data_IF_076480611243
#
_entry.id   IF_076480611243
#
_cell.length_a   1.000
_cell.length_b   1.000
_cell.length_c   1.000
_cell.angle_alpha   90.00
_cell.angle_beta   90.00
_cell.angle_gamma   90.00
#
_symmetry.space_group_name_H-M   'P 1'
#
loop_
_entity.id
_entity.type
_entity.pdbx_description
1 polymer ?
#
# COMPACT_ATOMS: atom_id res chain seq x y z
N UNK A 1 12.60 -3.05 -30.66
CA UNK A 1 11.51 -2.48 -29.97
C UNK A 1 11.20 -2.48 -28.42
N UNK A 2 11.12 -1.50 -27.78
CA UNK A 2 10.69 -1.98 -26.10
C UNK A 2 9.29 -2.85 -26.33
N UNK A 3 9.65 -3.93 -25.78
CA UNK A 3 8.25 -4.62 -25.30
C UNK A 3 7.29 -3.61 -24.49
N UNK A 4 6.30 -3.69 -24.12
CA UNK A 4 5.30 -3.03 -23.68
C UNK A 4 4.75 -4.18 -22.13
N UNK A 5 5.65 -3.19 -20.95
CA UNK A 5 5.02 -4.22 -20.04
C UNK A 5 3.51 -4.65 -19.89
N UNK A 6 3.59 -6.04 -18.90
CA UNK A 6 2.01 -6.62 -19.09
C UNK A 6 1.49 -5.47 -18.38
N UNK A 7 -0.05 -5.23 -18.83
CA UNK A 7 -0.64 -4.85 -17.80
C UNK A 7 -0.77 -5.89 -16.60
N UNK A 8 -0.98 -4.74 -15.67
CA UNK A 8 -1.20 -5.35 -14.54
C UNK A 8 -1.64 -4.65 -13.17
N UNK A 9 -2.23 -4.38 -12.04
CA UNK A 9 -2.87 -3.68 -11.21
C UNK A 9 -2.04 -2.46 -11.07
N UNK A 10 -2.47 -1.44 -10.89
CA UNK A 10 -1.82 -0.41 -10.48
C UNK A 10 -1.89 0.36 -9.09
N UNK A 11 -1.06 0.77 -8.67
CA UNK A 11 -0.09 0.78 -6.87
C UNK A 11 -0.94 2.35 -6.78
N UNK A 12 -1.52 2.47 -5.75
CA UNK A 12 -1.39 4.05 -4.66
C UNK A 12 -0.99 4.13 -3.58
N UNK A 13 0.22 4.56 -3.38
CA UNK A 13 -0.25 4.41 -1.93
C UNK A 13 -0.25 5.72 -1.17
N UNK A 14 -1.35 6.05 -0.26
CA UNK A 14 -1.87 7.33 0.46
C UNK A 14 -1.75 7.56 1.72
N UNK A 15 -0.98 8.62 1.99
CA UNK A 15 -0.45 8.53 3.60
C UNK A 15 -0.69 9.98 3.68
N UNK A 16 -0.26 9.96 5.24
CA UNK A 16 -0.21 11.27 5.70
C UNK A 16 1.10 11.70 5.96
N UNK A 17 1.61 13.07 5.34
CA UNK A 17 2.74 13.37 4.95
C UNK A 17 3.87 12.57 3.93
N UNK A 18 5.08 12.27 3.51
CA UNK A 18 5.47 11.59 2.88
C UNK A 18 6.09 10.17 3.35
N UNK A 19 5.03 9.62 4.07
CA UNK A 19 5.41 8.48 4.34
C UNK A 19 5.57 7.13 3.67
N UNK A 20 4.25 7.63 2.25
CA UNK A 20 4.22 6.56 1.14
C UNK A 20 5.39 6.96 0.49
N UNK A 21 6.13 7.90 0.56
CA UNK A 21 7.36 8.67 -0.38
C UNK A 21 8.58 7.58 -0.21
N UNK A 22 8.44 7.99 1.44
CA UNK A 22 9.57 6.91 1.96
C UNK A 22 9.67 5.72 2.16
N UNK A 23 8.62 5.05 2.29
CA UNK A 23 8.29 3.53 2.17
C UNK A 23 8.69 3.27 0.46
N UNK A 24 8.36 3.49 -0.12
CA UNK A 24 8.49 3.38 -2.05
C UNK A 24 9.69 3.52 -2.08
N UNK A 25 10.63 4.21 -1.46
CA UNK A 25 12.04 4.56 -1.88
C UNK A 25 12.83 3.51 -1.12
N UNK A 26 12.43 3.01 0.55
CA UNK A 26 13.08 1.93 0.54
C UNK A 26 12.76 0.99 0.66
N UNK A 27 11.71 0.36 -0.15
CA UNK A 27 11.64 -0.83 -0.84
C UNK A 27 12.57 -0.97 -1.79
N UNK A 28 12.67 0.36 -3.07
CA UNK A 28 13.30 0.94 -3.77
C UNK A 28 14.92 0.01 -3.55
N UNK A 29 15.25 0.77 -2.20
CA UNK A 29 16.70 0.63 -1.58
C UNK A 29 16.96 -0.91 -1.66
N UNK A 30 15.95 -2.02 -1.26
CA UNK A 30 15.78 -3.40 -0.57
C UNK A 30 15.73 -3.82 -1.72
N UNK A 31 15.09 -3.86 -2.90
CA UNK A 31 14.71 -5.03 -3.65
C UNK A 31 14.40 -4.28 -5.02
N UNK A 32 14.59 -3.22 -5.20
CA UNK A 32 14.12 -2.87 -6.59
C UNK A 32 12.99 -1.80 -7.13
N UNK A 33 12.94 -0.97 -7.95
CA UNK A 33 11.70 -0.42 -7.94
C UNK A 33 9.90 -1.02 -7.61
N UNK A 34 9.38 -0.55 -6.88
CA UNK A 34 7.86 -1.09 -7.30
C UNK A 34 7.14 -0.42 -8.51
N UNK A 35 7.12 -1.55 -9.41
CA UNK A 35 6.69 -1.17 -11.07
C UNK A 35 5.11 -0.68 -10.71
N UNK A 36 4.70 0.12 -11.32
CA UNK A 36 3.19 0.76 -11.22
C UNK A 36 2.74 1.49 -10.39
N UNK A 37 3.72 2.03 -9.48
CA UNK A 37 3.31 2.40 -8.34
C UNK A 37 3.47 4.53 -8.30
N UNK A 38 2.82 4.98 -7.27
CA UNK A 38 2.89 6.27 -6.77
C UNK A 38 2.60 6.16 -5.84
N UNK A 39 2.96 7.47 -5.23
CA UNK A 39 2.47 8.11 -4.02
C UNK A 39 1.73 9.22 -3.32
N UNK A 40 0.89 9.45 -3.01
CA UNK A 40 -0.05 10.97 -2.41
C UNK A 40 0.36 11.24 -1.41
N UNK A 41 1.15 12.07 -0.63
CA UNK A 41 1.07 13.05 0.16
C UNK A 41 0.20 13.67 0.77
N UNK A 42 -0.90 13.81 1.72
CA UNK A 42 -1.70 14.55 2.22
C UNK A 42 -0.96 15.43 3.37
N UNK A 43 -1.35 17.01 3.71
CA UNK A 43 -0.92 17.48 4.37
C UNK A 43 -2.12 18.17 5.21
N UNK A 44 -1.96 18.09 6.56
CA UNK A 44 -3.53 18.62 7.31
C UNK A 44 -4.34 19.68 7.16
N UNK A 45 -3.70 20.61 6.00
CA UNK A 45 -4.68 21.54 5.91
C UNK A 45 -4.97 21.85 4.49
N UNK A 46 -4.96 20.41 4.02
CA UNK A 46 -5.58 20.11 2.75
C UNK A 46 -7.37 20.37 2.52
N UNK A 47 -7.91 20.50 1.40
CA UNK A 47 -9.11 20.36 1.95
C UNK A 47 -9.35 18.95 1.33
N UNK A 48 -10.26 18.20 1.64
CA UNK A 48 -11.37 16.93 1.33
C UNK A 48 -11.00 16.57 -0.01
N UNK A 49 -11.61 17.87 -0.62
CA UNK A 49 -12.17 17.32 -2.38
C UNK A 49 -10.83 17.53 -3.22
N UNK A 50 -10.17 18.42 -2.56
CA UNK A 50 -8.52 18.04 -3.32
C UNK A 50 -7.60 16.85 -2.99
N UNK A 51 -7.74 16.56 -2.03
CA UNK A 51 -7.36 15.17 -1.77
C UNK A 51 -8.25 14.22 -2.91
N UNK A 52 -9.05 14.26 -2.48
CA UNK A 52 -10.16 13.22 -3.21
C UNK A 52 -9.48 13.19 -4.99
N UNK A 53 -9.56 14.60 -5.71
CA UNK A 53 -8.96 14.71 -6.91
C UNK A 53 -7.23 14.34 -7.11
N UNK A 54 -6.30 14.39 -6.21
CA UNK A 54 -5.27 13.75 -6.21
C UNK A 54 -5.32 12.26 -6.02
N UNK A 55 -5.97 11.83 -5.24
CA UNK A 55 -6.07 10.49 -4.98
C UNK A 55 -6.47 10.00 -6.64
N UNK A 56 -7.80 10.28 -7.14
CA UNK A 56 -8.05 10.09 -8.24
C UNK A 56 -7.27 10.15 -9.15
N UNK A 57 -6.31 11.08 -9.86
CA UNK A 57 -5.20 11.67 -10.59
C UNK A 57 -4.15 10.44 -10.58
N UNK A 58 -3.89 10.15 -9.03
CA UNK A 58 -3.06 9.27 -8.89
C UNK A 58 -3.37 7.77 -9.70
N UNK A 59 -4.15 7.84 -9.48
CA UNK A 59 -5.00 6.13 -9.52
C UNK A 59 -5.32 5.99 -11.32
N UNK A 60 -5.68 7.25 -12.30
CA UNK A 60 -5.56 7.60 -13.47
C UNK A 60 -4.23 7.25 -13.96
N UNK A 61 -2.84 7.73 -13.07
CA UNK A 61 -1.91 7.57 -13.84
C UNK A 61 -1.11 6.23 -13.17
N UNK A 62 -1.86 5.23 -12.84
CA UNK A 62 -0.89 3.88 -12.89
C UNK A 62 -1.71 2.71 -13.17
N UNK A 63 -3.16 3.20 -13.64
CA UNK A 63 -4.02 2.30 -14.49
C UNK A 63 -3.93 1.58 -15.75
N UNK A 64 -3.29 0.65 -16.11
CA UNK A 64 -3.32 -0.10 -17.18
C UNK A 64 -4.50 -0.61 -17.87
N UNK A 65 -5.60 -0.70 -17.05
CA UNK A 65 -7.09 -1.16 -17.74
C UNK A 65 -7.23 -2.25 -16.79
N UNK A 66 -6.91 -2.80 -15.43
CA UNK A 66 -6.69 -3.66 -14.67
C UNK A 66 -7.48 -3.47 -13.33
N UNK A 67 -6.82 -2.45 -13.03
CA UNK A 67 -7.72 -1.87 -11.72
C UNK A 67 -6.73 -1.14 -11.05
N UNK A 68 -6.85 -1.10 -9.99
CA UNK A 68 -6.39 -0.50 -8.89
C UNK A 68 -6.22 -0.73 -7.33
N UNK A 69 -5.07 -1.06 -6.79
CA UNK A 69 -4.95 -1.25 -5.21
C UNK A 69 -4.16 0.18 -4.60
N UNK A 70 -4.89 0.25 -3.41
CA UNK A 70 -4.36 1.57 -2.51
C UNK A 70 -4.52 1.15 -1.59
N UNK A 71 -3.19 1.62 -1.12
CA UNK A 71 -2.57 1.32 0.47
C UNK A 71 -2.51 2.61 0.79
N UNK A 72 -3.71 2.49 1.75
CA UNK A 72 -3.16 3.81 2.90
C UNK A 72 -2.68 3.62 4.28
N UNK A 73 -2.49 4.58 5.05
CA UNK A 73 -1.49 4.36 6.38
C UNK A 73 -2.85 3.97 7.48
N UNK A 74 -3.40 4.74 7.66
CA UNK A 74 -4.70 4.71 8.76
C UNK A 74 -6.01 4.47 8.76
N UNK A 75 -6.24 3.30 8.80
CA UNK A 75 -8.19 3.45 8.53
C UNK A 75 -8.81 4.18 9.34
N UNK A 76 -10.13 4.65 9.06
CA UNK A 76 -11.07 5.92 9.19
C UNK A 76 -10.43 7.07 8.67
N UNK A 77 -9.34 7.61 8.69
CA UNK A 77 -8.00 8.97 8.13
C UNK A 77 -9.26 9.42 7.26
N UNK A 78 -8.93 10.56 6.91
CA UNK A 78 -9.22 11.67 5.77
C UNK A 78 -8.66 11.06 4.53
N UNK A 79 -7.39 10.63 4.66
CA UNK A 79 -6.95 9.87 3.36
C UNK A 79 -7.44 8.75 3.09
N UNK A 80 -7.78 7.94 3.83
CA UNK A 80 -8.42 6.72 3.97
C UNK A 80 -9.97 6.69 2.92
N UNK A 81 -10.87 7.81 3.87
CA UNK A 81 -11.96 8.39 3.28
C UNK A 81 -12.20 8.81 2.25
N UNK A 82 -11.01 9.98 1.98
CA UNK A 82 -10.88 10.46 0.04
C UNK A 82 -10.63 9.01 -1.07
N UNK A 83 -9.69 7.96 -0.38
CA UNK A 83 -9.24 6.67 -1.32
C UNK A 83 -10.91 5.97 -1.46
N UNK A 84 -12.15 5.71 -0.60
CA UNK A 84 -13.41 5.16 -0.45
C UNK A 84 -14.32 5.70 -1.80
N UNK A 85 -13.70 6.89 -2.18
CA UNK A 85 -14.55 8.09 -3.33
C UNK A 85 -13.92 7.31 -4.29
N UNK A 86 -12.74 6.80 -4.74
CA UNK A 86 -12.63 5.81 -5.73
C UNK A 86 -12.88 4.48 -5.73
N UNK A 87 -13.68 3.72 -5.07
CA UNK A 87 -14.82 3.00 -5.31
C UNK A 87 -16.02 3.45 -5.87
N UNK A 88 -16.61 3.64 -7.23
CA UNK A 88 -17.44 4.12 -7.40
C UNK A 88 -18.17 3.81 -8.43
N UNK A 89 -17.58 2.39 -8.83
CA UNK A 89 -18.02 1.20 -10.15
C UNK A 89 -17.22 1.45 -11.67
N UNK A 90 -16.78 2.15 -11.79
CA UNK A 90 -15.97 2.89 -12.59
C UNK A 90 -14.88 2.12 -13.07
N UNK A 91 -14.10 1.38 -12.34
CA UNK A 91 -13.26 0.48 -12.08
C UNK A 91 -13.27 -0.51 -11.08
N UNK A 92 -12.15 -1.32 -11.27
CA UNK A 92 -11.99 -2.40 -9.64
C UNK A 92 -11.06 -1.61 -8.91
N UNK A 93 -11.52 -1.52 -8.07
CA UNK A 93 -10.71 -0.71 -6.81
C UNK A 93 -10.61 -1.62 -5.59
N UNK A 94 -9.46 -1.78 -5.11
CA UNK A 94 -9.50 -2.33 -3.93
C UNK A 94 -8.62 -1.50 -3.04
N UNK A 95 -8.87 -1.97 -1.94
CA UNK A 95 -7.91 -0.59 -0.41
C UNK A 95 -7.79 -1.65 0.56
N UNK A 96 -6.69 -1.13 1.21
CA UNK A 96 -5.76 -1.60 2.33
C UNK A 96 -5.31 -0.87 2.78
N UNK A 97 -5.71 -0.92 4.08
CA UNK A 97 -5.22 0.44 5.66
C UNK A 97 -3.90 -0.44 6.08
N UNK A 98 -3.35 0.38 6.99
CA UNK A 98 -2.16 0.01 7.66
C UNK A 98 -0.95 -0.47 6.79
N UNK A 99 -0.54 0.40 5.69
CA UNK A 99 0.79 0.05 4.44
C UNK A 99 1.70 -0.28 5.62
N UNK A 100 2.72 -1.04 5.42
CA UNK A 100 4.07 -1.44 5.66
C UNK A 100 4.66 -1.48 4.92
N UNK A 101 6.44 -1.59 4.60
CA UNK A 101 7.28 -1.91 4.09
C UNK A 101 7.50 -3.23 3.63
N UNK A 102 7.27 -4.25 4.69
CA UNK A 102 7.16 -5.90 3.75
C UNK A 102 5.97 -6.10 2.67
N UNK A 103 4.88 -5.24 2.72
CA UNK A 103 3.55 -5.26 1.68
C UNK A 103 4.07 -4.54 0.63
N UNK A 104 4.87 -3.73 0.86
CA UNK A 104 5.65 -2.70 -0.58
C UNK A 104 6.76 -4.11 -1.11
N UNK A 105 7.31 -4.63 -0.66
CA UNK A 105 8.76 -5.34 -0.59
C UNK A 105 7.98 -6.67 -1.67
N UNK A 106 6.38 -7.24 -1.07
CA UNK A 106 5.85 -8.27 -1.76
C UNK A 106 5.27 -7.62 -3.10
N UNK A 107 5.28 -6.59 -3.35
CA UNK A 107 4.30 -6.08 -4.52
C UNK A 107 5.50 -6.05 -5.74
N UNK A 108 6.62 -5.38 -4.96
CA UNK A 108 8.02 -5.36 -6.03
C UNK A 108 8.37 -6.68 -6.17
N UNK A 109 8.14 -7.56 -5.89
CA UNK A 109 8.74 -8.98 -6.32
C UNK A 109 7.66 -9.83 -6.65
N UNK A 110 6.75 -9.90 -6.37
CA UNK A 110 5.24 -10.60 -6.98
C UNK A 110 4.84 -9.90 -8.59
N UNK A 111 4.40 -11.01 -9.26
CA UNK A 111 4.05 -11.08 -10.83
C UNK A 111 2.25 -10.72 -10.40
N UNK A 112 2.46 -9.44 -10.62
CA UNK A 112 0.47 -9.03 -10.94
C UNK A 112 -0.23 -9.35 -12.08
N UNK A 113 0.72 -9.84 -12.95
CA UNK A 113 -0.23 -9.61 -14.25
C UNK A 113 -0.91 -10.71 -14.52
N UNK A 114 -2.20 -10.51 -15.01
CA UNK A 114 -3.54 -11.56 -14.83
C UNK A 114 -4.18 -11.76 -13.32
N UNK A 115 -3.89 -10.89 -12.43
CA UNK A 115 -4.66 -10.66 -10.84
C UNK A 115 -5.71 -9.33 -11.12
N UNK A 116 -6.47 -9.58 -10.08
CA UNK A 116 -7.30 -8.37 -9.71
C UNK A 116 -7.06 -7.64 -8.66
N UNK A 117 -7.40 -6.55 -8.50
CA UNK A 117 -7.18 -6.03 -7.33
C UNK A 117 -7.20 -6.53 -5.83
N UNK A 118 -8.35 -7.14 -5.83
CA UNK A 118 -8.67 -8.00 -4.88
C UNK A 118 -7.97 -9.19 -4.46
N UNK A 119 -7.28 -10.17 -4.94
CA UNK A 119 -6.42 -11.05 -4.89
C UNK A 119 -5.25 -10.41 -4.69
N UNK A 120 -4.65 -9.46 -5.17
CA UNK A 120 -3.38 -8.68 -4.81
C UNK A 120 -3.22 -8.33 -3.76
N UNK A 121 -4.61 -7.66 -2.76
CA UNK A 121 -5.37 -6.83 -1.84
C UNK A 121 -4.80 -8.18 -0.85
N UNK A 122 -5.57 -9.50 -0.79
CA UNK A 122 -5.15 -10.30 -0.31
C UNK A 122 -4.16 -11.01 0.73
N UNK A 123 -3.15 -11.09 -0.87
CA UNK A 123 -1.87 -11.47 -0.84
C UNK A 123 -1.10 -10.33 0.30
N UNK A 124 -1.20 -9.14 0.12
CA UNK A 124 -0.51 -8.45 0.79
C UNK A 124 -0.82 -8.16 1.93
N UNK A 125 -1.91 -8.28 2.34
CA UNK A 125 -2.44 -7.87 3.43
C UNK A 125 -1.96 -9.54 4.37
N UNK A 126 -2.09 -10.52 3.97
CA UNK A 126 -1.52 -11.79 4.19
C UNK A 126 0.32 -11.27 4.82
N UNK A 127 1.04 -10.78 4.01
CA UNK A 127 2.28 -10.54 4.25
C UNK A 127 2.19 -9.51 5.59
N UNK A 128 1.82 -7.98 5.33
CA UNK A 128 1.64 -7.19 6.24
C UNK A 128 1.34 -7.57 7.70
N UNK A 129 0.40 -8.91 7.83
CA UNK A 129 0.17 -8.79 9.18
C UNK A 129 1.34 -9.89 9.30
N UNK A 130 1.30 -11.05 8.96
CA UNK A 130 2.77 -12.14 9.24
C UNK A 130 4.18 -11.00 9.62
N UNK A 131 4.25 -10.15 9.06
CA UNK A 131 5.72 -9.29 9.13
C UNK A 131 5.71 -8.52 10.59
N UNK A 132 4.84 -8.91 11.43
CA UNK A 132 4.76 -8.27 12.31
C UNK A 132 4.86 -9.18 13.85
N UNK A 133 6.32 -9.43 14.22
CA UNK A 133 6.81 -10.48 14.69
C UNK A 133 7.32 -10.18 16.24
N UNK A 134 7.19 -10.82 17.63
CA UNK A 134 8.17 -9.72 18.53
C UNK A 134 9.53 -10.67 18.97
N UNK A 135 10.50 -10.05 18.46
CA UNK A 135 11.59 -10.40 18.73
C UNK A 135 12.08 -11.88 19.67
N UNK A 136 11.28 -11.89 20.84
CA UNK A 136 10.97 -13.07 21.67
C UNK A 136 10.27 -14.58 21.18
N UNK A 137 9.75 -14.09 20.33
CA UNK A 137 9.47 -15.41 19.21
C UNK A 137 10.14 -15.85 18.46
N UNK A 138 11.15 -15.15 18.20
CA UNK A 138 12.19 -15.54 16.99
C UNK A 138 13.06 -16.15 17.52
N UNK A 139 13.81 -15.86 18.99
CA UNK A 139 14.57 -15.91 19.73
C UNK A 139 14.48 -17.01 20.88
N UNK A 140 13.13 -17.34 21.30
CA UNK A 140 12.82 -18.11 22.31
C UNK A 140 13.42 -17.28 23.60
N UNK A 141 13.62 -16.05 23.91
CA UNK A 141 13.81 -15.25 25.00
C UNK A 141 13.20 -14.35 25.32
N UNK A 142 12.56 -13.56 26.18
CA UNK A 142 11.78 -12.75 26.99
C UNK A 142 12.78 -11.25 26.87
N UNK A 143 12.63 -9.92 26.10
CA UNK A 143 13.21 -9.28 26.19
C UNK A 143 12.79 -8.28 27.94
N UNK A 144 12.02 -8.02 28.81
CA UNK A 144 11.84 -8.06 29.73
C UNK A 144 11.08 -9.21 30.57
N UNK A 145 11.75 -9.39 31.62
CA UNK A 145 10.91 -10.00 32.56
C UNK A 145 9.48 -10.36 32.96
N UNK A 146 8.52 -11.01 33.13
CA UNK A 146 7.32 -11.09 33.53
C UNK A 146 7.24 -10.66 34.86
N UNK A 147 7.29 -9.61 35.46
CA UNK A 147 6.49 -9.78 36.67
C UNK A 147 5.69 -10.32 36.92
N UNK A 148 5.80 -11.28 38.05
CA UNK A 148 4.83 -12.57 38.40
C UNK A 148 4.15 -11.99 38.76
N UNK A 149 2.75 -10.83 38.94
CA UNK A 149 1.53 -10.78 39.84
C UNK A 149 0.90 -11.84 40.54
N UNK A 150 1.16 -12.52 41.64
CA UNK A 150 0.75 -12.76 42.61
C UNK A 150 -0.80 -11.98 43.21
#
# INVERSE_FOLDING_TARGET
MATAEPAQVGLVIVTHGGCGECLLAAAADIIGPVASSTAVSVVPSEAFDDIVRRVGSACDQVDSGVGILILADVHGSSPFRACLAMVDGTRPVEIVAGVNLPMLIKLATCDRSGLRPAEVAERVKEVGKRSIRLGSELTGKFAIPREDHH
#
